data_IF_903978591192
#
_entry.id   IF_903978591192
#
_cell.length_a   1.000
_cell.length_b   1.000
_cell.length_c   1.000
_cell.angle_alpha   90.00
_cell.angle_beta   90.00
_cell.angle_gamma   90.00
#
_symmetry.space_group_name_H-M   'P 1'
#
loop_
_entity.id
_entity.type
_entity.pdbx_description
1 polymer ?
#
# COMPACT_ATOMS: atom_id res chain seq x y z
N UNK A 1 25.64 -17.71 90.97
CA UNK A 1 25.16 -17.35 90.02
C UNK A 1 25.60 -18.40 88.80
N UNK A 2 24.87 -19.27 87.90
CA UNK A 2 25.14 -20.20 87.00
C UNK A 2 25.61 -19.65 85.81
N UNK A 3 26.23 -20.22 84.56
CA UNK A 3 26.72 -19.91 83.28
C UNK A 3 25.18 -21.06 82.94
N UNK A 4 24.82 -20.89 82.10
CA UNK A 4 23.92 -21.38 81.08
C UNK A 4 24.86 -21.99 80.11
N UNK A 5 25.51 -23.70 79.85
CA UNK A 5 25.97 -23.79 78.11
C UNK A 5 24.89 -24.00 77.18
N UNK A 6 24.83 -23.15 76.05
CA UNK A 6 24.48 -23.87 74.93
C UNK A 6 25.01 -24.26 74.38
N UNK A 7 24.74 -25.80 74.09
CA UNK A 7 24.54 -27.16 72.73
C UNK A 7 24.56 -26.61 71.27
N UNK A 8 25.31 -25.63 71.16
CA UNK A 8 25.02 -25.79 69.34
C UNK A 8 24.83 -27.31 68.51
N UNK A 9 23.63 -27.57 68.19
CA UNK A 9 23.48 -28.72 67.24
C UNK A 9 23.93 -28.26 65.94
N UNK A 10 24.77 -29.04 65.72
CA UNK A 10 25.54 -28.91 64.31
C UNK A 10 24.51 -29.68 63.12
N UNK A 11 23.55 -28.76 62.57
CA UNK A 11 22.65 -29.79 61.67
C UNK A 11 23.64 -29.38 60.36
N UNK A 12 24.01 -30.44 59.73
CA UNK A 12 24.46 -30.12 58.14
C UNK A 12 23.42 -30.37 56.67
N UNK A 13 23.10 -29.19 56.05
CA UNK A 13 22.39 -28.80 55.03
C UNK A 13 22.30 -30.01 54.25
N UNK A 14 21.78 -31.01 53.87
CA UNK A 14 21.39 -31.90 52.70
C UNK A 14 21.20 -30.77 51.42
N UNK A 15 22.56 -31.38 50.21
CA UNK A 15 22.83 -30.65 49.14
C UNK A 15 21.79 -30.72 48.44
N UNK A 16 20.81 -29.93 47.79
CA UNK A 16 20.24 -29.74 46.96
C UNK A 16 20.85 -29.67 45.26
N UNK A 17 22.03 -30.86 45.06
CA UNK A 17 22.67 -30.81 43.90
C UNK A 17 21.37 -31.18 42.49
N UNK A 18 20.26 -31.99 43.12
CA UNK A 18 19.86 -33.10 42.06
C UNK A 18 18.83 -32.54 41.59
N UNK A 19 18.02 -31.43 42.01
CA UNK A 19 17.00 -30.63 41.63
C UNK A 19 17.01 -29.43 40.47
N UNK A 20 18.72 -28.92 41.08
CA UNK A 20 18.95 -27.94 39.65
C UNK A 20 19.39 -28.33 38.22
N UNK A 21 19.94 -29.77 38.61
CA UNK A 21 19.98 -30.71 36.99
C UNK A 21 18.55 -30.04 36.10
N UNK A 22 17.61 -30.68 36.90
CA UNK A 22 16.37 -30.78 36.26
C UNK A 22 15.40 -29.89 35.60
N UNK A 23 15.81 -28.68 36.26
CA UNK A 23 15.52 -27.06 36.22
C UNK A 23 16.13 -26.59 34.72
N UNK A 24 17.71 -26.98 34.69
CA UNK A 24 18.71 -26.73 33.29
C UNK A 24 18.61 -27.39 31.82
N UNK A 25 17.76 -28.68 32.54
CA UNK A 25 17.43 -29.32 31.56
C UNK A 25 15.88 -29.26 31.12
N UNK A 26 14.86 -28.55 31.73
CA UNK A 26 13.81 -27.87 31.28
C UNK A 26 13.84 -26.92 30.31
N UNK A 27 14.70 -25.58 30.94
CA UNK A 27 14.92 -24.73 30.47
C UNK A 27 15.46 -24.72 28.79
N UNK A 28 16.43 -25.70 28.91
CA UNK A 28 16.95 -25.99 27.02
C UNK A 28 15.89 -26.37 26.59
N UNK A 29 14.72 -27.42 26.22
CA UNK A 29 14.20 -27.61 25.67
C UNK A 29 12.90 -27.02 25.26
N UNK A 30 12.62 -25.76 26.13
CA UNK A 30 12.43 -24.28 25.47
C UNK A 30 12.47 -23.29 24.86
N UNK A 31 13.90 -23.40 24.51
CA UNK A 31 14.59 -22.92 23.83
C UNK A 31 14.77 -22.97 22.08
N UNK A 32 13.94 -23.89 21.52
CA UNK A 32 13.94 -24.16 20.02
C UNK A 32 12.60 -24.12 19.44
N UNK A 33 12.06 -22.91 19.91
CA UNK A 33 10.84 -22.60 19.02
C UNK A 33 11.58 -21.80 17.96
N UNK A 34 10.85 -22.67 16.69
CA UNK A 34 11.54 -22.27 15.35
C UNK A 34 10.92 -20.68 15.00
N UNK A 35 11.76 -19.70 14.99
CA UNK A 35 11.04 -18.41 14.72
C UNK A 35 10.16 -18.74 13.74
N UNK A 36 8.76 -18.87 13.60
CA UNK A 36 7.99 -18.61 12.89
C UNK A 36 8.09 -17.37 12.11
N UNK A 37 8.95 -17.35 10.73
CA UNK A 37 9.15 -16.09 9.87
C UNK A 37 7.60 -16.07 9.56
N UNK A 38 7.07 -14.85 9.98
CA UNK A 38 5.69 -13.93 9.41
C UNK A 38 6.39 -13.85 8.11
N UNK A 39 5.50 -14.68 6.93
CA UNK A 39 5.72 -14.33 5.81
C UNK A 39 4.98 -13.32 5.42
N UNK A 40 5.50 -12.67 5.18
CA UNK A 40 5.47 -11.12 4.77
C UNK A 40 4.71 -10.46 3.50
N UNK A 41 4.87 -11.23 2.55
CA UNK A 41 4.42 -11.04 1.26
C UNK A 41 2.87 -10.28 0.82
N UNK A 42 2.97 -9.42 0.39
CA UNK A 42 1.85 -8.57 0.60
C UNK A 42 1.28 -8.27 -1.13
N UNK A 43 0.09 -8.86 -1.46
CA UNK A 43 -0.55 -8.62 -2.91
C UNK A 43 -1.48 -7.65 -3.11
N UNK A 44 -1.08 -6.77 -3.81
CA UNK A 44 -1.49 -5.84 -4.26
C UNK A 44 -2.29 -6.00 -5.79
N UNK A 45 -3.45 -5.48 -6.00
CA UNK A 45 -4.26 -5.54 -7.57
C UNK A 45 -4.56 -4.11 -7.59
N UNK A 46 -4.32 -3.65 -8.84
CA UNK A 46 -5.33 -2.32 -9.48
C UNK A 46 -5.59 -2.63 -10.39
N UNK A 47 -6.58 -1.82 -10.95
CA UNK A 47 -7.25 -1.83 -12.64
C UNK A 47 -6.43 0.13 -12.32
N UNK A 48 -6.28 -0.03 -13.89
CA UNK A 48 -5.92 1.11 -14.44
C UNK A 48 -6.80 1.23 -16.20
N UNK A 49 -7.55 2.36 -16.08
CA UNK A 49 -7.83 2.79 -17.58
C UNK A 49 -6.74 3.93 -17.97
N UNK A 50 -6.23 3.73 -19.31
CA UNK A 50 -5.27 4.62 -20.24
C UNK A 50 -6.56 5.90 -21.12
N UNK A 51 -6.34 6.75 -20.99
CA UNK A 51 -7.18 7.94 -21.39
C UNK A 51 -5.57 8.91 -22.33
N UNK A 52 -6.02 9.09 -23.25
CA UNK A 52 -5.20 9.88 -24.35
C UNK A 52 -6.09 10.57 -25.35
N UNK A 53 -5.14 11.69 -25.70
CA UNK A 53 -5.01 12.64 -26.60
C UNK A 53 -4.01 13.12 -28.08
N UNK A 54 -4.55 12.77 -28.66
CA UNK A 54 -3.40 12.71 -29.83
C UNK A 54 -3.97 14.04 -31.20
N UNK A 55 -3.16 15.10 -31.05
CA UNK A 55 -3.04 16.09 -32.28
C UNK A 55 -2.28 15.16 -33.33
N UNK A 56 -3.20 14.72 -34.47
CA UNK A 56 -2.82 13.55 -35.60
C UNK A 56 -2.29 14.53 -36.40
N UNK A 57 -2.01 15.64 -36.45
CA UNK A 57 -1.28 16.95 -37.69
C UNK A 57 0.20 17.45 -37.01
N UNK A 58 0.07 17.52 -35.85
CA UNK A 58 1.40 18.10 -34.46
C UNK A 58 0.84 19.80 -35.27
N UNK A 59 -0.15 19.88 -35.13
CA UNK A 59 -0.65 21.83 -35.79
C UNK A 59 -0.74 22.49 -34.34
N UNK A 60 -1.03 21.58 -33.31
CA UNK A 60 -1.19 22.53 -32.35
C UNK A 60 0.17 23.17 -31.44
N UNK A 61 0.95 22.80 -31.55
CA UNK A 61 2.09 22.95 -30.73
C UNK A 61 2.24 22.84 -29.17
N UNK A 62 3.28 23.72 -28.91
CA UNK A 62 3.13 23.33 -27.35
C UNK A 62 1.58 24.05 -26.57
N UNK A 63 1.23 22.47 -25.96
CA UNK A 63 -0.14 22.74 -25.14
C UNK A 63 -0.20 22.45 -23.78
N UNK A 64 -1.13 23.14 -23.04
CA UNK A 64 -1.83 22.29 -21.59
C UNK A 64 -2.68 21.20 -21.79
N UNK A 65 -2.84 20.19 -21.85
CA UNK A 65 -3.91 19.35 -21.83
C UNK A 65 -4.29 18.48 -20.21
N UNK A 66 -5.76 19.18 -19.98
CA UNK A 66 -6.35 19.26 -18.83
C UNK A 66 -7.46 17.84 -18.86
N UNK A 67 -6.87 17.25 -18.26
CA UNK A 67 -7.84 15.67 -17.88
C UNK A 67 -8.42 15.69 -16.88
N UNK A 68 -9.70 15.76 -16.89
CA UNK A 68 -11.35 15.74 -15.64
C UNK A 68 -11.99 14.26 -16.07
N UNK A 69 -11.89 13.60 -14.70
CA UNK A 69 -12.50 12.33 -14.81
C UNK A 69 -13.46 12.59 -13.54
N UNK A 70 -14.56 12.24 -13.72
CA UNK A 70 -15.94 12.48 -12.82
C UNK A 70 -16.22 11.53 -12.95
N UNK A 71 -16.81 10.95 -11.52
CA UNK A 71 -17.51 9.77 -11.17
C UNK A 71 -18.96 10.07 -10.81
N UNK A 72 -19.66 9.18 -11.61
CA UNK A 72 -21.35 9.12 -11.67
C UNK A 72 -21.07 8.87 -10.28
N UNK A 73 -20.91 8.03 -9.41
CA UNK A 73 -21.86 7.45 -8.10
C UNK A 73 -20.78 7.97 -6.91
N UNK A 74 -20.00 8.91 -7.09
CA UNK A 74 -19.26 9.72 -5.71
C UNK A 74 -19.80 11.55 -6.03
N UNK A 75 -20.15 11.51 -7.23
CA UNK A 75 -20.30 13.14 -7.82
C UNK A 75 -18.63 13.86 -7.63
N UNK A 76 -17.61 13.24 -8.19
CA UNK A 76 -16.31 13.58 -7.67
C UNK A 76 -15.83 14.03 -9.11
N UNK A 77 -14.78 15.02 -9.30
CA UNK A 77 -14.36 15.17 -9.87
C UNK A 77 -13.18 14.91 -9.89
N UNK A 78 -11.72 15.04 -10.53
CA UNK A 78 -10.51 14.43 -10.72
C UNK A 78 -9.82 14.90 -11.84
N UNK A 79 -8.85 15.61 -11.30
CA UNK A 79 -7.93 16.86 -12.16
C UNK A 79 -6.96 16.36 -12.43
N UNK A 80 -5.93 15.90 -13.37
CA UNK A 80 -4.71 15.84 -14.09
C UNK A 80 -4.18 16.95 -15.05
N UNK A 81 -3.33 17.46 -15.29
CA UNK A 81 -2.72 18.55 -15.92
C UNK A 81 -1.50 18.00 -16.10
N UNK A 82 -1.48 18.00 -17.77
CA UNK A 82 0.16 17.77 -18.54
C UNK A 82 0.45 18.92 -19.40
N UNK A 83 1.81 19.00 -19.21
CA UNK A 83 2.42 19.76 -20.22
C UNK A 83 3.04 19.28 -21.58
N UNK A 84 2.62 19.59 -22.59
CA UNK A 84 3.33 19.02 -24.35
C UNK A 84 4.20 20.15 -24.68
N UNK A 85 5.50 19.64 -24.89
CA UNK A 85 6.50 20.58 -25.20
C UNK A 85 6.49 20.66 -27.30
N UNK A 86 7.17 21.03 -27.40
CA UNK A 86 7.36 21.28 -29.00
C UNK A 86 7.58 19.81 -29.49
N UNK A 87 6.84 19.25 -30.91
CA UNK A 87 7.21 18.10 -30.84
C UNK A 87 6.67 16.99 -30.43
N UNK A 88 6.21 16.83 -29.18
CA UNK A 88 5.25 16.40 -28.88
C UNK A 88 3.59 16.48 -29.46
N UNK A 89 2.92 15.33 -29.86
CA UNK A 89 1.66 15.16 -30.83
C UNK A 89 0.58 14.55 -29.62
N UNK A 90 0.96 14.31 -28.62
CA UNK A 90 -0.39 13.40 -27.93
C UNK A 90 0.64 13.06 -26.26
N UNK A 91 -0.43 12.69 -25.68
CA UNK A 91 0.15 12.20 -24.38
C UNK A 91 -0.83 11.34 -24.02
N UNK A 92 -1.17 9.92 -23.38
CA UNK A 92 -1.94 9.17 -22.24
C UNK A 92 -1.14 9.29 -21.27
N UNK A 93 -2.54 9.12 -20.49
CA UNK A 93 -2.20 9.01 -18.85
C UNK A 93 -3.26 7.97 -18.16
N UNK A 94 -2.84 7.26 -17.10
CA UNK A 94 -3.39 6.34 -16.66
C UNK A 94 -4.70 6.77 -15.27
N UNK A 95 -5.72 6.25 -15.67
CA UNK A 95 -6.58 6.58 -14.30
C UNK A 95 -6.80 4.97 -13.32
N UNK A 96 -6.68 5.45 -12.01
CA UNK A 96 -5.82 6.02 -11.15
C UNK A 96 -4.43 5.87 -11.27
N UNK A 97 -3.83 7.56 -11.23
CA UNK A 97 -2.91 7.59 -11.23
C UNK A 97 -1.83 7.14 -10.37
N UNK A 98 -1.05 6.21 -9.90
CA UNK A 98 0.08 6.14 -8.31
C UNK A 98 0.03 7.48 -8.12
N UNK A 99 0.01 8.04 -6.47
CA UNK A 99 0.25 8.88 -5.83
C UNK A 99 1.79 9.38 -5.37
N UNK A 100 2.38 7.99 -6.13
CA UNK A 100 4.01 8.39 -5.97
C UNK A 100 4.64 9.17 -7.36
N UNK A 101 3.54 9.39 -8.38
CA UNK A 101 3.70 10.09 -9.01
C UNK A 101 4.01 11.48 -9.14
N UNK A 102 4.78 12.32 -9.69
CA UNK A 102 4.76 13.66 -9.10
C UNK A 102 3.37 14.44 -9.52
N UNK A 103 2.77 13.73 -10.72
CA UNK A 103 1.82 14.21 -11.53
C UNK A 103 0.19 12.69 -11.21
N UNK A 104 -0.49 13.28 -11.05
CA UNK A 104 -1.84 12.59 -10.49
C UNK A 104 -3.00 12.69 -10.53
N UNK A 105 -3.72 12.50 -10.77
CA UNK A 105 -5.34 12.64 -10.76
C UNK A 105 -5.54 13.07 -9.10
N UNK A 106 -6.06 14.26 -9.05
CA UNK A 106 -6.60 14.76 -7.59
C UNK A 106 -7.76 15.03 -7.53
N UNK A 107 -8.48 15.24 -6.53
CA UNK A 107 -9.81 15.96 -6.07
C UNK A 107 -9.69 17.32 -6.11
N UNK A 108 -10.63 18.49 -6.24
CA UNK A 108 -10.22 19.88 -6.31
C UNK A 108 -9.75 19.79 -4.09
N UNK A 109 -10.19 18.99 -3.33
CA UNK A 109 -9.48 18.88 -1.80
C UNK A 109 -7.64 18.56 -2.43
N UNK A 110 -7.50 18.33 -3.16
CA UNK A 110 -5.97 17.43 -3.26
C UNK A 110 -5.92 15.89 -2.81
N UNK A 111 -6.99 15.51 -2.59
CA UNK A 111 -6.86 14.38 -2.27
C UNK A 111 -6.59 13.24 -3.51
N UNK A 112 -6.24 12.04 -3.80
CA UNK A 112 -6.06 11.23 -4.90
C UNK A 112 -6.45 10.56 -5.36
N UNK A 113 -6.90 10.41 -6.51
CA UNK A 113 -7.92 9.68 -6.99
C UNK A 113 -8.10 8.15 -6.76
N UNK A 114 -9.28 7.66 -6.06
CA UNK A 114 -9.54 6.24 -5.84
C UNK A 114 -10.46 5.94 -6.42
N UNK A 115 -10.19 5.22 -7.26
CA UNK A 115 -11.02 4.52 -8.07
C UNK A 115 -11.35 3.53 -7.97
N UNK A 116 -12.90 3.80 -7.60
CA UNK A 116 -13.93 2.95 -6.99
C UNK A 116 -14.87 2.10 -8.17
N UNK A 117 -15.56 1.33 -8.30
CA UNK A 117 -16.07 0.47 -8.99
C UNK A 117 -17.76 0.80 -9.55
N UNK A 118 -17.50 1.18 -10.89
CA UNK A 118 -18.64 2.51 -11.41
C UNK A 118 -18.85 2.91 -12.42
N UNK A 119 -19.25 3.71 -13.07
CA UNK A 119 -19.50 4.38 -13.96
C UNK A 119 -18.58 5.82 -13.81
N UNK A 120 -18.30 6.29 -15.04
CA UNK A 120 -17.50 7.47 -14.89
C UNK A 120 -17.52 8.07 -16.66
N UNK A 121 -17.22 9.30 -16.60
CA UNK A 121 -17.15 10.15 -17.68
C UNK A 121 -15.69 10.79 -17.61
N UNK A 122 -15.10 11.21 -18.51
CA UNK A 122 -13.81 11.67 -18.45
C UNK A 122 -14.05 12.98 -19.78
N UNK A 123 -12.73 14.09 -19.65
CA UNK A 123 -12.63 14.79 -20.63
C UNK A 123 -11.34 14.94 -20.75
N UNK A 124 -10.44 15.40 -21.84
CA UNK A 124 -9.59 16.09 -22.22
C UNK A 124 -9.64 17.77 -22.89
N UNK A 125 -9.39 18.70 -21.88
CA UNK A 125 -9.65 20.36 -22.25
C UNK A 125 -8.12 20.33 -22.72
N UNK A 126 -7.98 21.01 -23.99
CA UNK A 126 -6.83 21.84 -24.72
C UNK A 126 -7.08 23.39 -24.97
N UNK A 127 -6.07 24.75 -23.91
CA UNK A 127 -6.47 25.36 -23.85
C UNK A 127 -8.02 25.83 -23.41
N UNK A 128 -8.47 24.92 -22.36
CA UNK A 128 -9.59 25.30 -21.54
C UNK A 128 -11.05 24.79 -22.03
N UNK A 129 -10.45 24.38 -23.57
CA UNK A 129 -11.53 23.73 -24.98
C UNK A 129 -11.51 22.34 -24.75
N UNK A 130 -12.39 21.56 -24.68
CA UNK A 130 -13.29 20.42 -24.41
C UNK A 130 -12.69 19.72 -25.74
N UNK A 131 -11.39 18.96 -25.86
CA UNK A 131 -11.15 18.46 -27.16
C UNK A 131 -11.71 17.28 -27.30
N UNK A 132 -11.91 16.02 -26.19
CA UNK A 132 -11.93 14.66 -26.09
C UNK A 132 -12.41 14.25 -25.37
N UNK A 133 -13.54 13.40 -25.27
CA UNK A 133 -14.26 12.50 -23.75
C UNK A 133 -15.01 11.08 -24.66
N UNK A 134 -15.05 10.85 -23.36
CA UNK A 134 -16.05 9.67 -23.15
C UNK A 134 -16.62 9.22 -21.79
N UNK A 135 -17.04 7.83 -22.15
CA UNK A 135 -17.82 7.11 -21.02
C UNK A 135 -16.88 5.73 -20.40
N UNK A 136 -16.52 5.62 -19.34
CA UNK A 136 -16.11 4.04 -19.37
C UNK A 136 -16.86 3.38 -18.06
N UNK A 137 -16.53 2.11 -17.87
CA UNK A 137 -17.07 1.91 -16.69
C UNK A 137 -15.50 1.02 -16.09
N UNK A 138 -15.71 1.22 -14.54
CA UNK A 138 -14.64 1.15 -13.92
C UNK A 138 -14.69 -0.45 -13.28
N UNK A 139 -13.52 -1.78 -13.23
CA UNK A 139 -13.98 -2.50 -13.28
C UNK A 139 -14.18 -2.84 -11.29
N UNK A 140 -14.60 -3.93 -11.13
CA UNK A 140 -14.06 -4.57 -9.85
C UNK A 140 -13.73 -5.20 -9.93
N UNK A 141 -12.39 -4.58 -8.61
CA UNK A 141 -10.96 -5.93 -8.59
C UNK A 141 -11.45 -7.17 -7.93
N UNK A 142 -11.30 -8.24 -8.86
CA UNK A 142 -11.59 -9.70 -7.60
C UNK A 142 -10.18 -9.49 -6.97
N UNK A 143 -10.63 -10.36 -5.58
CA UNK A 143 -9.73 -10.48 -4.69
C UNK A 143 -9.45 -12.19 -4.80
N UNK A 144 -9.41 -12.71 -6.10
CA UNK A 144 -8.89 -14.02 -6.65
C UNK A 144 -7.73 -14.66 -6.58
N UNK A 145 -6.79 -13.66 -5.16
CA UNK A 145 -5.11 -14.47 -5.42
C UNK A 145 -5.00 -15.36 -4.21
N UNK A 146 -4.40 -16.30 -4.76
CA UNK A 146 -3.62 -17.19 -3.68
C UNK A 146 -2.12 -17.32 -3.01
N UNK A 147 -2.03 -17.18 -2.24
CA UNK A 147 -0.34 -17.06 -1.63
C UNK A 147 0.03 -18.53 -1.38
N UNK A 148 1.10 -18.85 -2.47
CA UNK A 148 1.33 -20.82 -2.10
C UNK A 148 2.25 -20.17 -1.59
N UNK A 149 2.28 -21.00 -0.28
CA UNK A 149 3.44 -21.21 1.05
C UNK A 149 4.41 -22.42 0.63
N UNK A 150 5.44 -21.77 0.39
CA UNK A 150 6.43 -23.13 -0.09
C UNK A 150 7.47 -23.39 1.30
#
# INVERSE_FOLDING_TARGET
MNPIHFLFSNQHPARPARLAALFVGLFLLMGTAPAAHAQTWMVSTTAQIKLGILDKYGQIGPYTATFVVHSEKTGKDYLLVKELTKGQTGVDVLFPTDPSDPEYFKADSGEAAQATPGRYTWECRVKGVKAVGGRFVFPEVGNDQTIVKR
#
